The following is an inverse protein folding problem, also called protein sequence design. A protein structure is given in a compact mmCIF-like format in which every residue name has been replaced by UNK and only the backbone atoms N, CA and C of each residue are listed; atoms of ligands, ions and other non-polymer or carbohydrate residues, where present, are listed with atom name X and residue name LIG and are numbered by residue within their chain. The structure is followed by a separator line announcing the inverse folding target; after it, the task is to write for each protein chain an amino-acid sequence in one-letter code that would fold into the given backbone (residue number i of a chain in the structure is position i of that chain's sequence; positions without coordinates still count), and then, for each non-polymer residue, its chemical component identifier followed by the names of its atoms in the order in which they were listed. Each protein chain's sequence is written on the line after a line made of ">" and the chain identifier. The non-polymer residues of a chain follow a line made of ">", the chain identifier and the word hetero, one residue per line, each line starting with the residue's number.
data_IF_266122453116
#
_entry.id   IF_266122453116
#
_cell.length_a   1.000
_cell.length_b   1.000
_cell.length_c   1.000
_cell.angle_alpha   90.00
_cell.angle_beta   90.00
_cell.angle_gamma   90.00
#
_symmetry.space_group_name_H-M   'P 1'
#
loop_
_entity.id
_entity.type
_entity.pdbx_description
1 polymer ?
#
# COMPACT_ATOMS: atom_id res chain seq x y z
N UNK A 1 2.40 26.22 6.57
CA UNK A 1 2.98 25.30 6.52
C UNK A 1 2.51 24.86 5.41
N UNK A 2 3.29 24.51 4.03
CA UNK A 2 2.81 24.09 3.43
C UNK A 2 3.65 22.33 3.38
N UNK A 3 2.01 21.19 3.11
CA UNK A 3 2.49 19.83 3.41
C UNK A 3 3.73 20.02 2.38
N UNK A 4 4.57 18.70 2.67
CA UNK A 4 5.66 17.61 2.09
C UNK A 4 5.14 16.30 1.94
N UNK A 5 6.17 15.84 1.10
CA UNK A 5 5.87 14.73 0.90
C UNK A 5 6.29 13.55 2.42
N UNK A 6 7.04 14.00 3.22
CA UNK A 6 7.13 13.48 4.62
C UNK A 6 6.10 13.57 5.52
N UNK A 7 5.36 14.70 5.26
CA UNK A 7 4.29 15.10 6.02
C UNK A 7 3.02 13.96 5.42
N UNK A 8 2.86 13.84 4.23
CA UNK A 8 1.64 13.01 3.67
C UNK A 8 2.26 11.68 3.83
N UNK A 9 3.08 10.69 3.91
CA UNK A 9 3.67 9.70 4.17
C UNK A 9 3.60 9.51 5.68
N UNK A 10 3.63 10.02 6.54
CA UNK A 10 2.84 10.10 7.62
C UNK A 10 1.88 10.03 8.47
N UNK A 11 0.73 10.89 7.64
CA UNK A 11 -0.82 10.78 7.66
C UNK A 11 -1.07 9.79 6.97
N UNK A 12 -0.50 9.09 5.81
CA UNK A 12 -1.07 8.01 4.68
C UNK A 12 -0.63 6.78 6.10
N UNK A 13 0.41 6.47 6.64
CA UNK A 13 1.34 5.49 7.54
C UNK A 13 0.37 5.97 8.74
N UNK A 14 -0.12 6.38 8.95
CA UNK A 14 -1.05 6.41 10.45
C UNK A 14 -2.93 5.88 10.05
N UNK A 15 -2.85 6.49 8.93
CA UNK A 15 -4.67 5.71 8.62
C UNK A 15 -4.31 4.36 8.04
N UNK A 16 -3.27 4.27 7.36
CA UNK A 16 -3.05 2.47 7.18
C UNK A 16 -3.35 1.99 8.14
N UNK A 17 -2.65 2.64 9.32
CA UNK A 17 -2.44 1.24 10.66
C UNK A 17 -3.48 1.29 11.20
N UNK A 18 -4.51 2.43 11.53
CA UNK A 18 -5.50 2.38 11.62
C UNK A 18 -6.87 1.83 10.68
N UNK A 19 -6.46 0.96 9.98
CA UNK A 19 -7.36 0.43 9.01
C UNK A 19 -8.11 1.54 8.33
N UNK A 20 -7.99 2.54 8.08
CA UNK A 20 -8.81 3.72 7.62
C UNK A 20 -8.33 3.79 6.11
N UNK A 21 -8.65 2.86 5.36
CA UNK A 21 -7.94 2.91 3.88
C UNK A 21 -8.86 3.78 3.17
N UNK A 22 -9.89 3.97 3.04
CA UNK A 22 -10.46 5.49 2.65
C UNK A 22 -9.22 7.03 2.81
N UNK A 23 -9.39 7.23 3.86
CA UNK A 23 -9.05 8.17 4.38
C UNK A 23 -7.32 8.62 3.65
N UNK A 24 -6.27 6.91 4.00
CA UNK A 24 -5.25 6.47 3.35
C UNK A 24 -5.58 7.39 2.06
N UNK A 25 -6.24 6.64 0.78
CA UNK A 25 -6.41 6.62 -0.64
C UNK A 25 -6.77 8.65 -0.70
N UNK A 26 -7.30 8.67 0.16
CA UNK A 26 -7.88 10.41 -0.14
C UNK A 26 -6.10 11.27 0.03
N UNK A 27 -5.68 11.08 0.77
CA UNK A 27 -4.30 11.57 1.01
C UNK A 27 -3.31 12.01 -0.33
N UNK A 28 -3.03 9.85 -0.84
CA UNK A 28 -2.89 9.87 -2.28
C UNK A 28 -3.43 10.71 -3.25
N UNK A 29 -4.75 11.07 -3.33
CA UNK A 29 -5.60 11.96 -4.34
C UNK A 29 -5.20 13.55 -4.17
N UNK A 30 -5.01 13.50 -2.86
CA UNK A 30 -4.22 14.76 -2.39
C UNK A 30 -3.21 15.31 -2.80
N UNK A 31 -2.29 14.55 -2.73
CA UNK A 31 -0.91 14.22 -3.31
C UNK A 31 -0.93 14.83 -4.63
N UNK A 32 -1.56 14.06 -5.52
CA UNK A 32 -1.34 14.63 -6.85
C UNK A 32 -2.50 16.08 -7.48
N UNK A 33 -3.35 16.44 -5.72
CA UNK A 33 -3.49 17.62 -6.15
C UNK A 33 -2.77 18.52 -5.70
N UNK A 34 -1.86 18.30 -5.04
CA UNK A 34 -0.96 19.24 -4.38
C UNK A 34 0.80 19.12 -5.47
N UNK A 35 0.61 18.72 -6.25
CA UNK A 35 1.71 18.22 -7.31
C UNK A 35 2.74 17.97 -6.24
N UNK A 36 2.53 17.12 -5.00
CA UNK A 36 3.57 16.54 -4.64
C UNK A 36 3.44 14.95 -5.11
N UNK A 37 4.47 14.75 -5.70
CA UNK A 37 5.00 13.15 -6.45
C UNK A 37 5.15 12.07 -5.52
N UNK A 38 3.91 11.04 -5.49
CA UNK A 38 4.48 10.04 -4.52
C UNK A 38 5.46 9.25 -4.39
N UNK A 39 5.96 8.67 -3.57
CA UNK A 39 7.62 7.85 -3.67
C UNK A 39 7.07 6.47 -3.54
N UNK A 40 7.91 5.40 -3.61
CA UNK A 40 7.73 3.93 -2.55
C UNK A 40 7.47 3.71 -1.81
N UNK A 41 8.02 4.93 -0.32
CA UNK A 41 7.29 4.59 0.51
C UNK A 41 5.98 4.68 0.78
N UNK A 42 5.40 5.94 -0.39
CA UNK A 42 3.80 5.87 -0.36
C UNK A 42 2.90 4.74 -0.85
N UNK A 43 3.93 3.86 -1.79
CA UNK A 43 2.65 3.08 -2.09
C UNK A 43 2.54 1.55 -1.69
N UNK A 44 4.47 1.47 -0.85
CA UNK A 44 4.42 0.75 0.30
C UNK A 44 3.45 0.72 1.72
N UNK A 45 3.24 1.73 2.17
CA UNK A 45 2.10 2.43 3.55
C UNK A 45 0.92 1.52 2.61
N UNK A 46 0.26 1.99 1.41
CA UNK A 46 -0.85 1.66 0.95
C UNK A 46 -1.27 -0.07 1.14
N UNK A 47 -0.16 -0.86 -0.23
CA UNK A 47 -0.29 -1.81 0.27
C UNK A 47 0.09 -2.58 1.28
N UNK A 48 0.47 -2.39 2.44
CA UNK A 48 0.85 -3.11 3.32
C UNK A 48 -0.77 -2.58 3.93
N UNK A 49 -1.48 -1.47 4.26
CA UNK A 49 -2.48 -1.10 4.84
C UNK A 49 -3.61 -2.74 4.41
N UNK A 50 -3.61 -2.53 2.79
CA UNK A 50 -4.44 -3.28 2.05
C UNK A 50 -4.11 -4.77 2.28
N UNK A 51 -2.86 -5.23 2.22
CA UNK A 51 -2.97 -6.73 3.13
C UNK A 51 -2.94 -7.08 3.75
N UNK A 52 -2.97 -6.42 5.10
CA UNK A 52 -3.29 -5.95 6.49
C UNK A 52 -5.00 -6.55 6.47
N UNK A 53 -5.68 -5.98 5.63
CA UNK A 53 -7.12 -6.49 5.46
C UNK A 53 -7.39 -7.47 4.51
N UNK A 54 -6.65 -8.16 3.99
CA UNK A 54 -6.84 -8.91 2.97
C UNK A 54 -6.99 -8.84 1.45
N UNK A 55 -6.89 -7.64 1.50
CA UNK A 55 -7.55 -6.71 -0.23
C UNK A 55 -6.15 -7.05 -0.74
N UNK A 56 -5.52 -8.47 -1.38
CA UNK A 56 -4.39 -8.39 -2.43
C UNK A 56 -4.42 -8.41 -3.69
N UNK A 57 -5.69 -8.60 -4.46
CA UNK A 57 -5.96 -7.65 -5.59
C UNK A 57 -5.85 -6.54 -5.23
N UNK A 58 -6.53 -5.27 -4.31
CA UNK A 58 -5.93 -4.31 -4.50
C UNK A 58 -5.15 -3.33 -4.46
N UNK A 59 -4.31 -4.50 -3.59
CA UNK A 59 -2.52 -4.07 -3.51
C UNK A 59 -1.61 -4.61 -4.81
N UNK A 60 -2.56 -5.81 -6.03
CA UNK A 60 -1.80 -5.65 -6.58
C UNK A 60 -2.09 -4.56 -7.90
N UNK A 61 -3.08 -4.11 -8.03
CA UNK A 61 -3.22 -3.06 -8.78
C UNK A 61 -2.38 -1.87 -8.49
N UNK A 62 -2.39 -1.42 -6.91
CA UNK A 62 -0.65 -0.10 -6.45
C UNK A 62 -0.01 -0.60 -6.90
N UNK A 63 0.32 -1.91 -7.33
CA UNK A 63 1.81 -2.15 -7.90
C UNK A 63 2.34 -2.14 -9.16
N UNK A 64 0.56 -2.31 -9.59
CA UNK A 64 0.29 -2.23 -11.34
C UNK A 64 0.94 -0.10 -11.77
N UNK A 65 0.33 0.51 -11.11
CA UNK A 65 -0.36 1.79 -10.56
C UNK A 65 1.29 2.77 -10.58
N UNK A 66 2.41 1.76 -9.10
CA UNK A 66 3.89 2.14 -8.68
C UNK A 66 4.59 2.31 -10.30
N UNK A 67 4.56 0.96 -11.18
CA UNK A 67 5.21 1.07 -12.09
C UNK A 67 4.56 1.79 -13.13
N UNK A 68 3.27 2.12 -13.58
CA UNK A 68 3.27 3.21 -14.79
C UNK A 68 3.60 4.54 -14.33
N UNK A 69 3.58 4.72 -13.20
CA UNK A 69 4.27 6.01 -12.54
C UNK A 69 5.70 6.22 -12.50
N UNK A 70 6.36 4.92 -13.03
CA UNK A 70 8.11 5.14 -13.54
C UNK A 70 8.35 4.53 -12.09
N UNK A 71 7.56 4.72 -10.95
CA UNK A 71 8.48 4.11 -9.58
C UNK A 71 8.63 2.73 -9.67
N UNK A 72 9.67 2.29 -9.28
CA UNK A 72 10.35 1.02 -9.04
C UNK A 72 10.01 0.25 -7.79
N UNK A 73 9.19 -0.95 -8.15
CA UNK A 73 8.63 -1.71 -6.25
C UNK A 73 9.89 -2.09 -6.28
N UNK A 74 10.21 -1.65 -4.99
CA UNK A 74 11.10 -2.66 -4.17
C UNK A 74 10.75 -3.69 -3.28
N UNK A 75 12.10 -4.40 -3.02
CA UNK A 75 11.83 -5.47 -1.69
C UNK A 75 10.80 -5.41 -0.63
N UNK A 76 10.00 -4.80 -0.56
CA UNK A 76 9.08 -4.42 0.43
C UNK A 76 7.79 -4.80 -0.35
N UNK A 77 7.89 -3.96 -1.34
CA UNK A 77 6.63 -3.98 -2.03
C UNK A 77 6.23 -5.77 -2.88
N UNK A 78 6.89 -6.38 -3.00
CA UNK A 78 7.22 -7.87 -3.17
C UNK A 78 6.74 -9.13 -2.30
N UNK A 79 7.50 -8.85 -1.12
CA UNK A 79 7.81 -9.11 0.32
C UNK A 79 5.80 -8.92 1.14
N UNK A 80 5.15 -8.09 0.78
CA UNK A 80 4.20 -7.46 1.13
C UNK A 80 2.47 -8.36 -0.05
N UNK A 81 3.15 -8.16 -0.83
CA UNK A 81 1.99 -9.18 -1.84
C UNK A 81 2.33 -10.94 -1.46
N UNK A 82 3.61 -11.16 -1.31
CA UNK A 82 3.63 -13.01 -1.22
C UNK A 82 3.47 -13.02 0.48
N UNK A 83 3.51 -12.47 1.15
CA UNK A 83 3.54 -12.99 2.71
C UNK A 83 1.80 -13.79 3.01
N UNK A 84 0.89 -13.38 1.96
CA UNK A 84 -0.40 -13.96 2.35
C UNK A 84 -0.71 -15.42 1.56
N UNK A 85 -0.13 -15.47 0.47
CA UNK A 85 -0.43 -17.05 0.00
C UNK A 85 0.00 -18.15 0.84
N UNK A 86 -0.05 -17.86 2.21
CA UNK A 86 0.38 -19.10 3.14
C UNK A 86 -0.59 -19.95 3.42
N UNK A 87 -1.61 -19.08 3.40
CA UNK A 87 -2.99 -19.81 4.68
C UNK A 87 -4.14 -20.15 3.54
N UNK A 88 -3.73 -21.19 2.34
CA UNK A 88 -4.98 -21.98 1.66
C UNK A 88 -4.53 -23.70 1.71
N UNK A 89 -3.70 -24.52 2.31
CA UNK A 89 -3.60 -25.54 2.07
C UNK A 89 -2.62 -26.26 3.35
N UNK A 90 -3.56 -26.14 4.81
CA UNK A 90 -3.09 -27.38 5.77
C UNK A 90 -3.74 -27.36 6.60
N UNK A 91 -5.47 -27.94 6.16
CA UNK A 91 -5.85 -29.03 6.90
C UNK A 91 -7.15 -29.64 6.01
N UNK A 92 -6.77 -30.04 5.09
CA UNK A 92 -7.53 -31.65 4.74
C UNK A 92 -6.64 -32.73 4.61
N UNK A 93 -5.80 -32.85 5.33
CA UNK A 93 -5.71 -34.68 5.14
C UNK A 93 -5.45 -34.97 6.92
N UNK A 94 -6.52 -35.60 7.08
CA UNK A 94 -6.36 -36.64 8.88
C UNK A 94 -7.93 -36.90 8.45
N UNK A 95 -8.77 -37.47 7.57
CA UNK A 95 -8.19 -38.90 8.05
C UNK A 95 -9.11 -39.84 9.07
#
# INVERSE_FOLDING_TARGET
>A
MKPDLVMMNVLMDGHCSAGNMDRAFSILKEMDQMRIDPDDVTFNCLMRGLCGEGKFEEARELMGEMKRRGIKPDHISYNTLIRKKGDTTRQAVFG
#
